data_IF_007954879550
#
_entry.id   IF_007954879550
#
_cell.length_a   1.000
_cell.length_b   1.000
_cell.length_c   1.000
_cell.angle_alpha   90.00
_cell.angle_beta   90.00
_cell.angle_gamma   90.00
#
_symmetry.space_group_name_H-M   'P 1'
#
loop_
_entity.id
_entity.type
_entity.pdbx_description
1 polymer ?
#
# COMPACT_ATOMS: atom_id res chain seq x y z
N UNK A 1 13.26 -11.23 -6.66
CA UNK A 1 12.39 -10.67 -7.92
C UNK A 1 10.97 -10.08 -7.00
N UNK A 2 11.42 -8.89 -6.26
CA UNK A 2 10.13 -7.98 -5.83
C UNK A 2 9.03 -7.86 -6.78
N UNK A 3 7.92 -8.53 -6.43
CA UNK A 3 6.68 -8.56 -6.99
C UNK A 3 5.92 -7.11 -6.57
N UNK A 4 6.81 -6.30 -7.12
CA UNK A 4 5.48 -4.92 -6.86
C UNK A 4 4.41 -5.38 -7.49
N UNK A 5 3.22 -6.18 -6.47
CA UNK A 5 1.99 -6.20 -7.20
C UNK A 5 1.09 -5.15 -7.36
N UNK A 6 1.64 -3.92 -8.31
CA UNK A 6 0.71 -3.32 -8.37
C UNK A 6 -0.94 -3.48 -8.39
N UNK A 7 -1.95 -3.60 -7.86
CA UNK A 7 -2.61 -3.87 -8.19
C UNK A 7 -3.94 -2.93 -8.37
N UNK A 8 -4.55 -3.02 -9.51
CA UNK A 8 -5.72 -2.37 -9.64
C UNK A 8 -7.24 -2.54 -9.20
N UNK A 9 -7.71 -1.59 -8.17
CA UNK A 9 -9.00 -2.10 -7.75
C UNK A 9 -9.71 -0.66 -7.44
N UNK A 10 -10.69 -0.39 -8.54
CA UNK A 10 -12.03 0.54 -8.29
C UNK A 10 -11.07 1.98 -9.22
N UNK A 11 -10.28 1.63 -9.73
CA UNK A 11 -10.17 2.83 -10.86
C UNK A 11 -8.74 3.33 -9.69
N UNK A 12 -7.83 2.13 -8.78
CA UNK A 12 -7.08 3.13 -8.08
C UNK A 12 -5.81 2.19 -8.40
N UNK A 13 -4.61 2.67 -7.94
CA UNK A 13 -3.46 1.18 -8.09
C UNK A 13 -3.07 1.32 -6.88
N UNK A 14 -2.81 0.32 -6.42
CA UNK A 14 -2.77 -0.32 -5.05
C UNK A 14 -1.32 -0.80 -5.42
N UNK A 15 -0.34 -0.31 -4.28
CA UNK A 15 1.26 -0.37 -4.55
C UNK A 15 1.27 -1.16 -3.31
N UNK A 16 1.48 -2.08 -2.20
CA UNK A 16 1.57 -2.49 -1.08
C UNK A 16 3.54 -2.62 -1.11
N UNK A 17 4.03 -1.94 0.02
CA UNK A 17 5.43 -1.50 0.04
C UNK A 17 5.95 -2.10 1.50
N UNK A 18 7.25 -2.61 2.14
CA UNK A 18 7.73 -3.35 3.44
C UNK A 18 8.55 -2.71 3.56
N UNK A 19 8.97 -1.65 4.28
CA UNK A 19 9.94 -0.77 4.69
C UNK A 19 10.71 -1.79 5.86
N UNK A 20 12.07 -2.41 5.85
CA UNK A 20 12.75 -2.98 6.88
C UNK A 20 13.52 -2.02 7.73
N UNK A 21 13.31 -1.48 8.85
CA UNK A 21 13.46 -1.22 10.08
C UNK A 21 15.02 -1.57 10.35
N UNK A 22 16.19 -0.63 10.95
CA UNK A 22 17.64 -1.14 11.39
C UNK A 22 17.26 -1.62 12.98
N UNK A 23 15.52 -2.19 13.57
CA UNK A 23 15.45 -2.57 14.57
C UNK A 23 15.23 -4.08 14.04
N UNK A 24 14.53 -4.51 12.78
CA UNK A 24 15.01 -6.11 12.37
C UNK A 24 13.52 -6.56 12.00
N UNK A 25 12.62 -4.89 12.69
CA UNK A 25 10.60 -4.97 12.33
C UNK A 25 10.31 -4.54 10.46
N UNK A 26 9.43 -4.31 9.68
CA UNK A 26 9.16 -4.57 8.79
C UNK A 26 8.06 -3.55 8.92
N UNK A 27 8.06 -2.35 8.68
CA UNK A 27 6.97 -1.37 8.49
C UNK A 27 6.21 -1.38 7.28
N UNK A 28 4.89 -1.73 7.46
CA UNK A 28 3.47 -2.24 6.53
C UNK A 28 3.64 -0.33 5.73
N UNK A 29 3.76 -0.18 4.36
CA UNK A 29 3.86 1.07 3.76
C UNK A 29 2.90 0.37 2.10
N UNK A 30 1.59 1.53 2.10
CA UNK A 30 0.91 1.41 0.74
C UNK A 30 1.05 2.79 0.18
N UNK A 31 0.95 2.63 -1.26
CA UNK A 31 1.15 4.10 -2.27
C UNK A 31 -0.60 3.80 -2.90
N UNK A 32 -1.01 4.29 -2.78
CA UNK A 32 -2.50 4.48 -3.76
C UNK A 32 -2.83 5.50 -4.74
N UNK A 33 -2.39 5.22 -5.76
CA UNK A 33 -2.59 6.23 -6.81
C UNK A 33 -4.02 6.23 -7.66
N UNK A 34 -4.61 7.39 -7.71
CA UNK A 34 -6.07 7.40 -8.47
C UNK A 34 -5.42 7.39 -10.07
N UNK A 35 -6.29 6.76 -10.71
CA UNK A 35 -6.03 6.74 -12.22
C UNK A 35 -6.92 7.76 -12.58
N UNK A 36 -6.85 8.92 -12.38
CA UNK A 36 -7.82 9.97 -13.17
C UNK A 36 -7.02 10.43 -14.40
N UNK A 37 -7.35 10.68 -15.46
CA UNK A 37 -6.88 11.33 -16.14
C UNK A 37 -7.04 12.49 -16.55
N UNK A 38 -7.62 13.56 -15.57
CA UNK A 38 -7.76 14.96 -16.13
C UNK A 38 -6.97 15.68 -15.33
N UNK A 39 -6.87 15.54 -13.78
CA UNK A 39 -5.75 16.55 -13.11
C UNK A 39 -5.02 15.90 -12.42
N UNK A 40 -3.75 15.31 -12.60
CA UNK A 40 -2.86 14.95 -11.24
C UNK A 40 -2.77 13.83 -10.75
N UNK A 41 -3.53 12.33 -10.92
CA UNK A 41 -3.48 11.55 -10.30
C UNK A 41 -3.14 11.48 -8.81
N UNK A 42 -4.59 12.06 -7.46
CA UNK A 42 -3.69 11.78 -6.49
C UNK A 42 -2.91 10.69 -5.92
N UNK A 43 -1.94 10.86 -5.60
CA UNK A 43 -1.00 10.23 -4.63
C UNK A 43 -1.17 9.96 -3.33
N UNK A 44 -1.98 9.06 -2.75
CA UNK A 44 -2.12 8.71 -1.11
C UNK A 44 -0.74 7.37 -0.60
N UNK A 45 0.15 8.24 -0.20
CA UNK A 45 0.94 7.43 0.59
C UNK A 45 0.70 7.15 2.34
N UNK A 46 0.68 6.07 2.56
CA UNK A 46 0.82 5.62 4.04
C UNK A 46 1.85 5.42 4.40
N UNK A 47 2.34 5.78 5.21
CA UNK A 47 3.89 4.81 6.01
C UNK A 47 3.28 4.42 7.37
N UNK A 48 4.10 2.96 7.84
CA UNK A 48 3.83 2.77 8.84
C UNK A 48 2.26 2.65 9.66
N UNK A 49 1.42 2.04 8.42
CA UNK A 49 0.60 1.49 8.69
C UNK A 49 0.35 0.43 10.06
N UNK A 50 1.76 -0.40 10.19
CA UNK A 50 1.78 -1.43 11.25
C UNK A 50 3.21 -1.81 11.45
N UNK A 51 3.68 -2.47 11.83
CA UNK A 51 4.91 -2.93 12.55
C UNK A 51 4.99 -4.71 12.45
N UNK A 52 5.71 -5.25 11.54
CA UNK A 52 5.83 -6.43 11.65
C UNK A 52 7.08 -7.36 11.39
N UNK A 53 7.14 -8.24 12.54
CA UNK A 53 8.59 -9.00 12.18
C UNK A 53 8.31 -9.61 10.47
N UNK A 54 7.30 -9.69 10.16
CA UNK A 54 7.98 -10.49 8.33
C UNK A 54 7.43 -9.65 7.63
N UNK A 55 8.35 -9.45 6.58
CA UNK A 55 7.71 -8.98 5.16
C UNK A 55 6.67 -9.23 4.59
N UNK A 56 6.30 -10.03 4.41
CA UNK A 56 5.27 -11.17 3.83
C UNK A 56 3.72 -10.20 4.68
N UNK A 57 3.75 -10.47 5.64
CA UNK A 57 2.62 -9.86 7.02
C UNK A 57 2.58 -8.57 6.68
N UNK A 58 3.60 -7.08 6.57
CA UNK A 58 3.19 -6.25 6.34
C UNK A 58 2.59 -6.19 4.98
N UNK A 59 3.29 -6.45 3.81
CA UNK A 59 2.84 -6.70 3.00
C UNK A 59 1.03 -7.11 2.34
N UNK A 60 0.94 -7.98 3.42
CA UNK A 60 -0.35 -8.69 3.24
C UNK A 60 -1.44 -7.78 3.99
N UNK A 61 -1.07 -6.63 5.41
CA UNK A 61 -1.47 -5.99 5.63
C UNK A 61 -2.14 -4.32 5.03
N UNK A 62 -0.54 -4.46 4.34
CA UNK A 62 -1.26 -3.43 3.55
C UNK A 62 -2.04 -3.39 2.29
N UNK A 63 -1.92 -4.68 1.80
CA UNK A 63 -2.89 -4.83 0.61
C UNK A 63 -4.58 -4.92 1.12
N UNK A 64 -5.36 -5.64 2.10
CA UNK A 64 -6.04 -5.46 2.70
C UNK A 64 -6.46 -3.76 3.28
N UNK A 65 -5.42 -3.07 4.16
CA UNK A 65 -5.90 -2.22 4.54
C UNK A 65 -6.02 -1.19 3.38
N UNK A 66 -5.50 -1.15 2.51
CA UNK A 66 -5.71 -0.09 1.04
C UNK A 66 -6.99 -0.72 0.63
N UNK A 67 -7.27 -1.44 0.62
CA UNK A 67 -8.81 -1.90 -0.08
C UNK A 67 -10.57 -1.58 0.69
N UNK A 68 -9.65 -1.68 1.99
CA UNK A 68 -10.75 -0.94 3.01
C UNK A 68 -10.75 0.58 2.95
N UNK A 69 -9.58 1.23 2.98
CA UNK A 69 -9.70 2.36 2.98
C UNK A 69 -10.15 2.78 1.10
N UNK A 70 -9.92 2.25 0.25
CA UNK A 70 -10.78 2.54 -0.96
C UNK A 70 -12.36 2.46 -0.74
N UNK A 71 -12.70 1.05 -0.38
CA UNK A 71 -14.03 1.07 0.17
C UNK A 71 -14.85 2.14 0.91
N UNK A 72 -13.98 2.58 2.02
CA UNK A 72 -14.81 4.01 3.35
C UNK A 72 -14.76 5.09 2.09
N UNK A 73 -13.99 5.28 1.12
CA UNK A 73 -13.92 6.25 0.21
C UNK A 73 -14.61 6.72 -0.85
N UNK A 74 -14.81 5.18 -1.58
CA UNK A 74 -15.46 5.29 -2.37
C UNK A 74 -16.95 5.06 -2.48
#
# INVERSE_FOLDING_TARGET
>A
MQISATRQYRGYAVSPSAHCLPDGCFSSNVTLTRSDARCGSPLYEFYSLGYFSSEADALGYSDRWARDWIDTRG
#
